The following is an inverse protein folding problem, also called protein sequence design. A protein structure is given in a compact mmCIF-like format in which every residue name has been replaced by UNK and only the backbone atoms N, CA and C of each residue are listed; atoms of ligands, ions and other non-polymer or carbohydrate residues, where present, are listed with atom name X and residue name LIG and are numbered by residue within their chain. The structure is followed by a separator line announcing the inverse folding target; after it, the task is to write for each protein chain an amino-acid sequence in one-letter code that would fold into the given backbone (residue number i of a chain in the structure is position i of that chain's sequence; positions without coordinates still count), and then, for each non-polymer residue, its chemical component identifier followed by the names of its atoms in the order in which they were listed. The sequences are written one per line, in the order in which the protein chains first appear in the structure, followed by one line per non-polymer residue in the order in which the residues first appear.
data_IF_028008161372
#
_entry.id   IF_028008161372
#
_cell.length_a   1.000
_cell.length_b   1.000
_cell.length_c   1.000
_cell.angle_alpha   90.00
_cell.angle_beta   90.00
_cell.angle_gamma   90.00
#
_symmetry.space_group_name_H-M   'P 1'
#
loop_
_entity.id
_entity.type
_entity.pdbx_description
1 polymer ?
#
# COMPACT_ATOMS: atom_id res chain seq x y z
N UNK A 1 19.42 62.81 -23.51
CA UNK A 1 20.01 64.19 -23.60
C UNK A 1 19.12 64.93 -24.39
N UNK A 2 19.40 66.18 -24.01
CA UNK A 2 18.06 67.49 -24.80
C UNK A 2 19.05 68.44 -25.35
N UNK A 3 18.60 68.68 -26.54
CA UNK A 3 18.80 69.79 -27.74
C UNK A 3 19.71 71.07 -27.07
N UNK A 4 19.17 71.77 -26.17
CA UNK A 4 19.27 72.74 -25.29
C UNK A 4 21.36 72.40 -25.06
N UNK A 5 21.44 71.55 -24.11
CA UNK A 5 22.58 71.02 -23.71
C UNK A 5 23.58 70.55 -25.21
N UNK A 6 23.27 70.32 -26.02
CA UNK A 6 23.85 70.31 -27.44
C UNK A 6 24.89 71.32 -27.79
N UNK A 7 23.19 72.84 -27.68
CA UNK A 7 23.66 74.12 -27.65
C UNK A 7 24.50 74.35 -26.80
N UNK A 8 24.33 74.37 -25.54
CA UNK A 8 25.64 74.72 -24.61
C UNK A 8 26.76 74.59 -24.59
N UNK A 9 27.28 73.12 -25.32
CA UNK A 9 28.17 72.40 -25.84
C UNK A 9 28.82 73.70 -27.40
N UNK A 10 28.27 74.27 -27.76
CA UNK A 10 28.72 75.15 -28.93
C UNK A 10 29.05 73.72 -30.33
N UNK A 11 27.60 73.14 -30.41
CA UNK A 11 27.12 72.74 -31.71
C UNK A 11 25.98 73.39 -32.12
N UNK A 12 26.48 74.21 -32.60
CA UNK A 12 25.51 75.28 -33.67
C UNK A 12 25.00 74.61 -34.49
N UNK A 13 25.59 73.53 -35.52
CA UNK A 13 24.96 73.18 -36.48
C UNK A 13 23.46 72.01 -36.41
N UNK A 14 22.72 72.61 -36.70
CA UNK A 14 21.14 71.88 -36.31
C UNK A 14 21.36 70.78 -36.78
N UNK A 15 21.24 70.69 -38.07
CA UNK A 15 22.16 68.85 -39.06
C UNK A 15 22.83 68.25 -37.80
N UNK A 16 23.70 68.71 -37.27
CA UNK A 16 24.61 67.81 -36.94
C UNK A 16 24.12 67.68 -35.02
N UNK A 17 23.23 68.51 -34.69
CA UNK A 17 22.22 67.93 -33.44
C UNK A 17 21.56 67.11 -33.59
N UNK A 18 20.56 67.60 -34.78
CA UNK A 18 19.68 66.29 -35.35
C UNK A 18 20.16 65.01 -35.03
N UNK A 19 21.07 64.82 -36.25
CA UNK A 19 22.08 63.62 -36.10
C UNK A 19 21.94 63.03 -34.49
N UNK A 20 22.85 63.89 -33.88
CA UNK A 20 23.25 63.30 -32.79
C UNK A 20 21.57 62.74 -31.85
N UNK A 21 20.88 63.55 -31.93
CA UNK A 21 19.79 63.24 -31.17
C UNK A 21 18.87 62.29 -32.14
N UNK A 22 19.15 61.97 -33.03
CA UNK A 22 18.35 60.62 -33.55
C UNK A 22 19.31 59.19 -33.05
N UNK A 23 20.37 59.36 -33.08
CA UNK A 23 21.40 58.26 -33.01
C UNK A 23 21.68 58.14 -31.28
N UNK A 24 21.68 58.97 -29.87
CA UNK A 24 20.66 58.78 -28.99
C UNK A 24 19.50 58.49 -28.88
N UNK A 25 18.53 58.42 -29.53
CA UNK A 25 16.94 58.61 -29.64
C UNK A 25 17.51 56.34 -29.75
N UNK A 26 18.10 56.15 -30.60
CA UNK A 26 18.25 54.74 -31.15
C UNK A 26 19.15 54.18 -30.34
N UNK A 27 20.40 54.86 -29.53
CA UNK A 27 20.77 53.55 -29.03
C UNK A 27 19.74 53.49 -27.44
N UNK A 28 19.43 54.26 -26.98
CA UNK A 28 18.12 54.14 -25.77
C UNK A 28 17.13 53.56 -26.11
N UNK A 29 16.70 53.16 -27.48
CA UNK A 29 15.93 52.35 -28.38
C UNK A 29 16.36 51.04 -27.72
N UNK A 30 17.23 50.26 -28.39
CA UNK A 30 18.35 49.43 -28.24
C UNK A 30 18.76 49.24 -26.81
N UNK A 31 18.73 49.72 -26.12
CA UNK A 31 19.00 49.54 -24.84
C UNK A 31 17.73 49.22 -24.29
N UNK A 32 16.79 50.02 -24.26
CA UNK A 32 15.60 49.17 -23.66
C UNK A 32 14.81 47.92 -24.22
N UNK A 33 15.43 47.75 -25.98
CA UNK A 33 15.19 45.87 -26.35
C UNK A 33 15.93 45.32 -25.98
N UNK A 34 17.21 46.20 -25.52
CA UNK A 34 18.21 44.58 -24.81
C UNK A 34 18.28 44.34 -23.55
N UNK A 35 17.08 45.13 -22.80
CA UNK A 35 17.10 44.70 -21.15
C UNK A 35 16.32 43.40 -21.12
N UNK A 36 17.80 41.81 -21.30
CA UNK A 36 17.48 40.79 -20.76
C UNK A 36 16.80 40.23 -19.43
N UNK A 37 16.76 42.32 -18.76
CA UNK A 37 16.39 42.06 -17.06
C UNK A 37 14.91 41.43 -16.99
N UNK A 38 14.34 41.99 -18.22
CA UNK A 38 13.01 41.69 -17.98
C UNK A 38 12.51 40.70 -18.36
N UNK A 39 13.06 39.45 -18.95
CA UNK A 39 13.39 37.79 -19.31
C UNK A 39 14.08 36.85 -18.37
N UNK A 40 15.28 37.95 -17.57
CA UNK A 40 15.68 37.30 -16.68
C UNK A 40 14.99 37.26 -15.37
N UNK A 41 13.92 38.20 -15.60
CA UNK A 41 13.40 38.46 -14.09
C UNK A 41 11.82 37.45 -14.16
N UNK A 42 11.47 37.27 -15.30
CA UNK A 42 10.51 36.14 -15.75
C UNK A 42 11.20 34.60 -15.07
N UNK A 43 12.29 34.80 -16.05
CA UNK A 43 12.98 33.31 -15.45
C UNK A 43 13.18 33.03 -14.15
N UNK A 44 13.64 34.40 -13.21
CA UNK A 44 13.87 33.99 -11.76
C UNK A 44 13.07 33.50 -11.49
N UNK A 45 11.69 34.25 -11.39
CA UNK A 45 10.30 33.88 -10.31
C UNK A 45 9.88 32.82 -11.52
N UNK A 46 10.36 32.06 -12.52
CA UNK A 46 9.25 30.38 -13.04
C UNK A 46 10.44 29.70 -12.19
N UNK A 47 11.95 29.93 -11.51
CA UNK A 47 12.13 29.04 -11.18
C UNK A 47 12.10 28.91 -9.72
N UNK A 48 12.00 30.18 -9.29
CA UNK A 48 11.55 30.57 -7.87
C UNK A 48 10.26 29.33 -7.38
N UNK A 49 9.51 29.72 -8.32
CA UNK A 49 8.37 28.75 -8.04
C UNK A 49 8.51 27.38 -8.03
N UNK A 50 9.21 27.12 -9.12
CA UNK A 50 9.60 25.17 -9.59
C UNK A 50 10.84 25.05 -8.17
N UNK A 51 11.26 25.90 -7.38
CA UNK A 51 12.07 25.59 -6.50
C UNK A 51 11.11 25.43 -5.20
N UNK A 52 10.08 26.38 -4.78
CA UNK A 52 8.91 26.18 -4.06
C UNK A 52 8.33 24.71 -4.55
N UNK A 53 7.45 24.32 -5.06
CA UNK A 53 7.23 23.70 -5.91
C UNK A 53 7.94 21.91 -4.86
N UNK A 54 9.03 21.77 -5.67
CA UNK A 54 10.32 20.61 -5.47
C UNK A 54 10.22 20.51 -3.83
N UNK A 55 10.37 21.51 -3.21
CA UNK A 55 10.88 21.30 -1.82
C UNK A 55 9.24 21.11 -1.40
N UNK A 56 7.97 21.69 -1.89
CA UNK A 56 7.09 21.23 -1.35
C UNK A 56 6.93 19.63 -1.61
N UNK A 57 7.25 18.96 -2.72
CA UNK A 57 7.28 17.61 -2.68
C UNK A 57 8.14 16.80 -2.34
N UNK A 58 9.42 17.32 -2.12
CA UNK A 58 10.70 16.86 -0.93
C UNK A 58 9.52 16.49 0.63
N UNK A 59 9.44 17.62 0.81
CA UNK A 59 8.80 17.46 2.51
C UNK A 59 7.30 16.70 2.41
N UNK A 60 6.53 16.51 1.24
CA UNK A 60 5.74 15.36 1.87
C UNK A 60 6.80 14.21 1.40
N UNK A 61 7.52 13.37 0.82
CA UNK A 61 8.10 12.37 0.67
C UNK A 61 8.90 12.20 2.13
N UNK A 62 9.21 13.37 2.37
CA UNK A 62 9.87 13.04 4.29
C UNK A 62 8.90 12.76 5.22
N UNK A 63 7.93 13.67 5.09
CA UNK A 63 6.50 12.96 5.96
C UNK A 63 5.99 11.68 6.01
N UNK A 64 6.38 11.19 4.89
CA UNK A 64 5.57 9.50 4.47
C UNK A 64 6.56 8.98 4.88
N UNK A 65 6.53 8.36 6.43
CA UNK A 65 6.98 7.12 6.96
C UNK A 65 7.03 6.11 6.21
N UNK A 66 7.69 5.80 4.82
CA UNK A 66 7.86 4.58 4.02
C UNK A 66 8.45 3.76 4.67
N UNK A 67 9.70 3.72 5.49
CA UNK A 67 10.12 3.00 6.16
C UNK A 67 8.90 1.82 7.01
N UNK A 68 7.91 2.69 8.06
CA UNK A 68 7.24 2.01 8.45
C UNK A 68 6.14 1.09 7.98
N UNK A 69 5.38 1.46 6.78
CA UNK A 69 4.59 1.00 5.63
C UNK A 69 5.17 -0.25 5.04
N UNK A 70 6.95 -0.30 4.50
CA UNK A 70 7.36 -1.28 4.02
C UNK A 70 7.54 -2.42 5.42
N UNK A 71 7.83 -1.99 6.50
CA UNK A 71 7.95 -2.70 7.63
C UNK A 71 6.32 -3.58 7.87
N UNK A 72 5.49 -2.69 7.75
CA UNK A 72 3.79 -3.53 7.97
C UNK A 72 3.55 -4.82 7.06
N UNK A 73 3.57 -3.77 5.72
CA UNK A 73 3.61 -4.70 4.56
C UNK A 73 3.95 -6.07 4.48
N UNK A 74 5.82 -6.27 4.93
CA UNK A 74 6.41 -7.29 4.99
C UNK A 74 5.59 -8.37 6.00
N UNK A 75 5.46 -7.45 7.40
CA UNK A 75 4.86 -8.68 8.27
C UNK A 75 3.43 -9.19 7.92
N UNK A 76 2.77 -8.16 7.15
CA UNK A 76 1.70 -8.48 6.24
C UNK A 76 1.99 -10.42 5.39
N UNK A 77 2.24 -9.80 4.35
CA UNK A 77 2.99 -10.69 3.65
C UNK A 77 3.42 -12.23 4.40
N UNK A 78 4.40 -12.00 5.70
CA UNK A 78 4.88 -13.19 6.37
C UNK A 78 3.77 -13.89 6.72
N UNK A 79 2.95 -13.17 7.71
CA UNK A 79 2.00 -13.67 8.47
C UNK A 79 0.99 -14.23 7.44
N UNK A 80 0.93 -13.58 6.33
CA UNK A 80 0.04 -14.70 4.76
C UNK A 80 0.53 -15.91 4.27
N UNK A 81 1.60 -15.64 4.26
CA UNK A 81 2.70 -17.43 3.85
C UNK A 81 2.59 -18.14 4.86
N UNK A 82 2.51 -17.70 5.78
CA UNK A 82 2.24 -19.05 7.43
C UNK A 82 1.11 -19.60 7.07
N UNK A 83 0.29 -18.58 7.07
CA UNK A 83 -1.39 -19.24 6.88
C UNK A 83 -1.78 -19.69 5.96
N UNK A 84 -1.21 -19.39 4.41
CA UNK A 84 -1.19 -20.35 3.64
C UNK A 84 -0.32 -21.89 3.71
N UNK A 85 0.64 -21.98 4.22
CA UNK A 85 1.39 -22.99 4.71
C UNK A 85 0.89 -23.71 5.41
N UNK A 86 0.06 -23.96 6.31
CA UNK A 86 -0.89 -24.24 7.11
C UNK A 86 -1.97 -24.50 6.57
N UNK A 87 -2.56 -23.78 5.89
CA UNK A 87 -4.04 -23.99 4.82
C UNK A 87 -3.51 -25.20 4.15
N UNK A 88 -2.08 -25.37 3.36
CA UNK A 88 -1.87 -26.32 2.61
C UNK A 88 -1.76 -27.85 3.22
N UNK A 89 -0.90 -28.02 4.19
CA UNK A 89 -0.49 -28.98 5.10
C UNK A 89 -1.94 -29.60 5.78
N UNK A 90 -2.65 -28.57 6.12
CA UNK A 90 -4.29 -29.17 6.99
C UNK A 90 -5.09 -29.68 5.61
N UNK A 91 -4.92 -29.25 4.03
CA UNK A 91 -5.60 -30.13 3.10
C UNK A 91 -5.02 -31.11 2.79
N UNK A 92 -3.50 -31.51 2.96
CA UNK A 92 -2.83 -32.32 2.79
C UNK A 92 -2.52 -33.81 3.79
N UNK A 93 -3.33 -33.13 5.21
CA UNK A 93 -3.53 -34.90 5.88
C UNK A 93 -5.26 -34.50 6.49
N UNK A 94 -6.01 -33.68 5.20
CA UNK A 94 -7.46 -34.42 5.65
C UNK A 94 -8.11 -33.83 6.66
N UNK A 95 -7.25 -32.41 7.17
CA UNK A 95 -7.80 -31.23 8.57
C UNK A 95 -8.73 -30.50 7.71
N UNK A 96 -9.90 -30.30 8.39
CA UNK A 96 -10.95 -29.09 7.64
C UNK A 96 -9.93 -27.82 7.78
N UNK A 97 -10.45 -27.14 7.03
CA UNK A 97 -9.99 -25.40 6.80
C UNK A 97 -10.22 -24.69 8.06
N UNK A 98 -11.10 -24.83 8.88
CA UNK A 98 -11.71 -24.48 10.35
C UNK A 98 -10.53 -24.79 11.40
N UNK A 99 -9.90 -25.89 10.72
CA UNK A 99 -8.99 -26.61 11.44
C UNK A 99 -7.75 -25.93 11.47
N UNK A 100 -7.01 -25.36 10.64
CA UNK A 100 -6.41 -25.25 9.85
C UNK A 100 -4.98 -24.43 10.91
N UNK A 101 -5.72 -23.19 11.31
CA UNK A 101 -5.34 -22.60 12.25
C UNK A 101 -4.70 -23.43 13.51
N UNK A 102 -5.27 -24.26 14.01
CA UNK A 102 -4.69 -25.24 15.10
C UNK A 102 -3.66 -26.06 14.90
N UNK A 103 -3.07 -26.04 13.65
CA UNK A 103 -1.27 -26.86 13.23
C UNK A 103 -0.21 -25.23 14.17
N UNK A 104 0.35 -26.34 15.12
CA UNK A 104 1.15 -25.77 15.53
C UNK A 104 3.26 -26.00 14.83
N UNK A 105 3.36 -24.94 14.38
CA UNK A 105 4.78 -24.96 13.59
C UNK A 105 5.03 -23.84 12.92
N UNK A 106 6.73 -23.40 12.88
CA UNK A 106 7.21 -22.47 12.36
C UNK A 106 8.04 -22.95 10.66
N UNK A 107 7.71 -23.73 10.62
CA UNK A 107 8.60 -24.15 9.25
C UNK A 107 7.78 -25.45 9.08
N UNK A 108 7.68 -25.91 7.45
CA UNK A 108 6.59 -27.00 6.87
C UNK A 108 6.77 -28.33 7.42
N UNK A 109 8.45 -29.01 8.28
CA UNK A 109 7.97 -30.06 8.84
C UNK A 109 7.48 -30.36 10.26
N UNK A 110 7.98 -29.25 10.69
CA UNK A 110 6.77 -29.53 12.15
C UNK A 110 5.44 -28.72 12.05
N UNK A 111 5.11 -28.18 10.85
CA UNK A 111 3.24 -28.42 10.81
C UNK A 111 3.32 -30.06 10.46
N UNK A 112 3.95 -30.88 9.24
CA UNK A 112 3.42 -31.74 8.75
C UNK A 112 3.36 -32.40 10.01
N UNK A 113 4.52 -32.63 10.71
CA UNK A 113 4.29 -33.54 11.90
C UNK A 113 3.28 -33.19 12.76
N UNK A 114 2.65 -31.79 13.20
CA UNK A 114 1.59 -31.72 13.77
C UNK A 114 0.17 -31.82 13.07
N UNK A 115 0.35 -31.81 12.17
CA UNK A 115 -0.49 -32.05 10.88
C UNK A 115 -1.83 -33.50 11.23
N UNK A 116 -0.39 -34.73 10.90
CA UNK A 116 -0.26 -36.18 11.16
C UNK A 116 -0.79 -36.44 12.60
N UNK A 117 -0.63 -35.51 13.72
CA UNK A 117 -0.93 -36.00 14.93
C UNK A 117 -2.30 -35.70 15.04
N UNK A 118 -2.53 -34.55 14.73
CA UNK A 118 -4.13 -34.15 14.62
C UNK A 118 -4.83 -34.68 13.32
N UNK A 119 -4.46 -35.26 13.07
CA UNK A 119 -5.02 -36.24 11.91
C UNK A 119 -5.63 -37.47 12.05
N UNK A 120 -4.80 -37.93 13.07
CA UNK A 120 -4.39 -39.41 13.91
C UNK A 120 -5.54 -39.38 14.95
N UNK A 121 -5.91 -38.37 15.65
CA UNK A 121 -7.46 -37.84 16.28
C UNK A 121 -8.36 -38.47 15.91
N UNK A 122 -8.48 -37.31 14.53
CA UNK A 122 -9.67 -37.28 13.44
C UNK A 122 -10.09 -38.63 13.32
N UNK A 123 -9.23 -39.77 12.43
CA UNK A 123 -9.38 -40.54 11.61
C UNK A 123 -9.58 -42.03 13.01
N UNK A 124 -9.60 -41.57 14.48
CA UNK A 124 -10.33 -42.63 15.31
C UNK A 124 -11.86 -43.03 15.09
N UNK A 125 -11.84 -44.38 13.87
CA UNK A 125 -13.51 -44.84 13.90
C UNK A 125 -14.23 -44.53 15.50
N UNK A 126 -15.41 -44.21 15.71
CA UNK A 126 -16.06 -44.59 16.88
C UNK A 126 -16.16 -46.01 17.17
N UNK A 127 -14.80 -46.34 17.59
CA UNK A 127 -15.00 -47.49 18.43
C UNK A 127 -16.27 -47.66 19.47
N UNK A 128 -17.64 -48.03 19.00
CA UNK A 128 -18.47 -48.13 19.55
C UNK A 128 -18.38 -48.96 20.81
N UNK A 129 -18.00 -48.60 22.09
CA UNK A 129 -18.08 -49.47 23.04
C UNK A 129 -19.37 -49.97 23.26
N UNK A 130 -19.47 -51.51 23.27
CA UNK A 130 -20.09 -52.34 23.76
C UNK A 130 -21.61 -51.65 23.82
N UNK A 131 -22.32 -51.29 23.00
CA UNK A 131 -23.48 -50.73 23.28
C UNK A 131 -23.66 -51.57 24.34
N UNK A 132 -24.37 -51.22 25.81
CA UNK A 132 -25.33 -51.80 26.55
C UNK A 132 -26.61 -51.71 25.49
N UNK A 133 -27.17 -52.98 24.98
CA UNK A 133 -27.92 -53.46 24.11
C UNK A 133 -29.28 -52.88 24.58
N UNK A 134 -29.42 -52.14 23.18
CA UNK A 134 -30.88 -51.54 23.13
C UNK A 134 -31.94 -52.92 23.80
N UNK A 135 -32.79 -52.25 24.56
CA UNK A 135 -33.06 -52.99 25.28
C UNK A 135 -34.67 -53.66 24.09
N UNK A 136 -34.50 -54.96 24.44
CA UNK A 136 -34.54 -55.84 23.35
C UNK A 136 -36.48 -55.73 23.60
N UNK A 137 -37.14 -55.19 22.35
CA UNK A 137 -38.69 -55.28 22.69
C UNK A 137 -39.01 -57.21 22.59
N UNK A 138 -39.07 -57.76 23.72
CA UNK A 138 -39.95 -58.80 23.76
C UNK A 138 -40.74 -58.80 23.01
N UNK A 139 -41.00 -60.07 21.76
CA UNK A 139 -41.92 -59.95 20.92
C UNK A 139 -43.12 -60.60 21.98
N UNK A 140 -44.43 -59.52 21.92
CA UNK A 140 -45.76 -59.28 22.65
C UNK A 140 -46.36 -60.71 22.06
N UNK A 141 -46.09 -61.88 23.27
CA UNK A 141 -46.19 -63.02 22.71
C UNK A 141 -47.78 -63.16 24.02
N UNK A 142 -49.16 -63.18 23.58
CA UNK A 142 -50.18 -63.14 24.35
C UNK A 142 -50.28 -64.17 24.73
N UNK A 143 -49.85 -64.99 24.80
CA UNK A 143 -49.90 -66.85 25.31
C UNK A 143 -48.96 -66.76 26.15
N UNK A 144 -48.27 -66.28 26.28
CA UNK A 144 -46.62 -66.53 27.53
C UNK A 144 -47.34 -65.29 28.55
N UNK A 145 -48.09 -64.34 28.47
CA UNK A 145 -48.92 -63.74 29.21
C UNK A 145 -49.94 -63.87 30.08
N UNK A 146 -50.63 -64.41 29.21
CA UNK A 146 -51.84 -65.29 29.73
C UNK A 146 -51.40 -66.17 30.84
N UNK A 147 -50.30 -66.91 30.64
CA UNK A 147 -50.03 -68.43 31.30
C UNK A 147 -49.11 -67.32 32.53
N UNK A 148 -48.39 -66.47 32.38
CA UNK A 148 -47.76 -65.75 33.95
C UNK A 148 -48.55 -65.07 34.84
N UNK A 149 -49.82 -64.69 34.05
CA UNK A 149 -50.92 -64.29 35.10
C UNK A 149 -51.84 -65.20 35.67
N UNK A 150 -51.74 -66.34 35.34
CA UNK A 150 -52.27 -67.81 35.96
C UNK A 150 -51.52 -68.19 37.17
N UNK A 151 -50.75 -67.81 37.14
CA UNK A 151 -49.35 -68.31 37.73
C UNK A 151 -48.82 -67.55 39.07
N UNK A 152 -50.05 -66.04 39.17
CA UNK A 152 -49.84 -65.50 40.67
C UNK A 152 -50.71 -65.66 41.34
#
# INVERSE_FOLDING_TARGET
MKRSFLEELGIEKKEVINEIMKEHGRSRQEMAEKTNTTELLKDTEALQQQVIELQEQINKLESMDYETEIAQRKQEIESYKADMLRMQVASEHGIPYELAGKLNGTNADELKADAERLASYMQKPKELLPLAQPPQKKPYDPLRTMVQDLTY
#
